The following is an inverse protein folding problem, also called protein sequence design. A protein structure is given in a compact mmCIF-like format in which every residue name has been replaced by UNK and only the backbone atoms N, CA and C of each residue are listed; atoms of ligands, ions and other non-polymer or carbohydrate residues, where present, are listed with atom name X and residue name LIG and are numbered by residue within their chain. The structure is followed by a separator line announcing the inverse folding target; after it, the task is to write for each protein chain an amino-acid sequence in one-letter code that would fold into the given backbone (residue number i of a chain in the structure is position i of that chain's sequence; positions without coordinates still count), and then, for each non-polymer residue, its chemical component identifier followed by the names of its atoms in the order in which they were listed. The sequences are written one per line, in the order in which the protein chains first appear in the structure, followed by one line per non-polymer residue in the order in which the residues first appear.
data_IF_339254206129
#
_entry.id   IF_339254206129
#
_cell.length_a   1.000
_cell.length_b   1.000
_cell.length_c   1.000
_cell.angle_alpha   90.00
_cell.angle_beta   90.00
_cell.angle_gamma   90.00
#
_symmetry.space_group_name_H-M   'P 1'
#
loop_
_entity.id
_entity.type
_entity.pdbx_description
1 polymer ?
#
# COMPACT_ATOMS: atom_id res chain seq x y z
N UNK A 1 -14.60 2.69 -17.52
CA UNK A 1 -15.33 1.73 -16.87
C UNK A 1 -15.34 0.03 -17.34
N UNK A 2 -14.74 -0.88 -16.50
CA UNK A 2 -14.41 -2.07 -17.23
C UNK A 2 -16.07 -2.73 -17.16
N UNK A 3 -16.01 -3.10 -18.74
CA UNK A 3 -16.94 -4.28 -19.31
C UNK A 3 -16.62 -5.29 -18.16
N UNK A 4 -17.81 -5.79 -17.53
CA UNK A 4 -18.20 -6.88 -16.85
C UNK A 4 -18.37 -8.15 -17.62
N UNK A 5 -18.93 -8.08 -18.27
CA UNK A 5 -19.54 -8.91 -19.34
C UNK A 5 -18.13 -10.11 -19.75
N UNK A 6 -17.13 -10.05 -19.85
CA UNK A 6 -16.43 -10.99 -21.21
C UNK A 6 -14.79 -10.30 -20.86
N UNK A 7 -13.62 -11.14 -20.42
CA UNK A 7 -13.93 -11.83 -19.30
C UNK A 7 -14.10 -11.46 -18.03
N UNK A 8 -14.58 -12.05 -16.98
CA UNK A 8 -14.61 -11.21 -15.42
C UNK A 8 -13.71 -11.17 -15.02
N UNK A 9 -12.92 -10.15 -14.27
CA UNK A 9 -12.52 -10.21 -13.43
C UNK A 9 -12.62 -10.44 -12.17
N UNK A 10 -12.20 -11.57 -11.38
CA UNK A 10 -12.21 -11.97 -9.98
C UNK A 10 -11.29 -10.85 -9.26
N UNK A 11 -12.02 -10.57 -8.27
CA UNK A 11 -11.10 -9.99 -7.24
C UNK A 11 -11.89 -10.29 -5.72
N UNK A 12 -10.89 -10.95 -4.97
CA UNK A 12 -11.06 -11.87 -3.52
C UNK A 12 -10.70 -10.42 -2.56
N UNK A 13 -11.84 -10.12 -1.68
CA UNK A 13 -11.33 -9.50 -0.98
C UNK A 13 -10.83 -9.97 0.41
N UNK A 14 -9.88 -9.69 1.00
CA UNK A 14 -9.00 -10.34 2.30
C UNK A 14 -9.47 -9.38 3.29
N UNK A 15 -8.61 -8.26 3.29
CA UNK A 15 -8.66 -7.53 4.31
C UNK A 15 -8.70 -5.67 4.11
N UNK A 16 -9.03 -5.23 4.85
CA UNK A 16 -8.73 -3.93 4.73
C UNK A 16 -8.61 -2.58 5.94
N UNK A 17 -8.06 -1.43 5.71
CA UNK A 17 -8.29 -0.83 7.24
C UNK A 17 -7.81 0.70 7.05
N UNK A 18 -7.66 1.55 8.27
CA UNK A 18 -7.44 2.95 8.17
C UNK A 18 -5.77 2.92 8.90
N UNK A 19 -4.85 3.26 8.73
CA UNK A 19 -3.27 3.29 9.63
C UNK A 19 -3.05 4.85 9.88
N UNK A 20 -3.13 4.97 11.08
CA UNK A 20 -2.83 5.97 11.52
C UNK A 20 -1.14 6.05 12.48
N UNK A 21 -0.34 6.93 11.65
CA UNK A 21 1.28 6.60 12.88
C UNK A 21 0.77 8.36 14.01
N UNK A 22 0.98 7.24 15.39
CA UNK A 22 1.32 7.99 16.17
C UNK A 22 2.12 8.58 16.63
N UNK A 23 3.20 8.15 16.21
CA UNK A 23 4.73 8.53 16.39
C UNK A 23 5.53 8.42 14.90
N UNK A 24 6.66 8.65 15.31
CA UNK A 24 7.47 8.66 14.06
C UNK A 24 7.33 7.07 13.74
N UNK A 25 7.66 6.58 12.35
CA UNK A 25 7.27 5.38 11.67
C UNK A 25 7.82 5.17 10.25
N UNK A 26 8.34 4.20 10.16
CA UNK A 26 8.75 3.24 9.26
C UNK A 26 8.10 1.75 8.98
N UNK A 27 7.68 1.98 7.53
CA UNK A 27 7.26 0.53 7.06
C UNK A 27 7.70 -0.27 7.71
N UNK A 28 7.78 -1.51 8.15
CA UNK A 28 8.42 -2.48 8.14
C UNK A 28 8.56 -3.78 6.84
N UNK A 29 9.73 -4.19 6.56
CA UNK A 29 9.87 -5.10 5.67
C UNK A 29 9.10 -6.13 5.23
N UNK A 30 8.84 -6.86 4.28
CA UNK A 30 7.89 -7.67 4.12
C UNK A 30 7.46 -8.37 2.86
N UNK A 31 7.46 -9.56 3.29
CA UNK A 31 6.62 -10.00 1.66
C UNK A 31 5.35 -10.69 2.10
N UNK A 32 4.61 -10.78 0.88
CA UNK A 32 2.91 -10.96 1.48
C UNK A 32 2.86 -11.39 0.25
N UNK A 33 1.70 -12.47 0.14
CA UNK A 33 1.26 -13.03 -0.62
C UNK A 33 -0.37 -12.96 -1.37
N UNK A 34 -0.73 -11.83 -1.12
CA UNK A 34 -1.83 -10.91 -1.59
C UNK A 34 -1.34 -9.47 -2.16
N UNK A 35 -2.24 -9.07 -2.69
CA UNK A 35 -2.00 -7.75 -3.31
C UNK A 35 -2.70 -7.14 -2.50
N UNK A 36 -1.66 -5.61 -2.33
CA UNK A 36 -2.03 -4.73 -1.54
C UNK A 36 -1.83 -3.12 -2.18
N UNK A 37 -3.10 -2.65 -2.01
CA UNK A 37 -3.32 -1.01 -2.62
C UNK A 37 -3.03 -0.43 -1.52
N UNK A 38 -2.43 1.00 -1.07
CA UNK A 38 -2.21 1.81 -0.26
C UNK A 38 -2.98 3.15 -0.74
N UNK A 39 -3.36 3.96 -0.26
CA UNK A 39 -3.95 5.27 -0.94
C UNK A 39 -3.78 6.31 0.30
N UNK A 40 -2.64 7.57 0.11
CA UNK A 40 -2.40 8.06 1.03
C UNK A 40 -3.49 9.04 1.32
N UNK A 41 -3.22 9.64 2.43
CA UNK A 41 -4.77 10.56 3.18
C UNK A 41 -3.97 11.40 3.58
N UNK A 42 -2.78 11.83 4.38
CA UNK A 42 -1.70 12.80 5.05
C UNK A 42 -0.18 12.28 5.45
N UNK A 43 0.50 13.27 5.11
CA UNK A 43 2.08 12.86 5.07
C UNK A 43 2.44 12.39 3.97
N UNK A 44 3.88 11.60 4.21
CA UNK A 44 4.61 11.53 3.19
C UNK A 44 4.91 9.84 3.45
N UNK A 45 5.11 9.16 2.91
CA UNK A 45 5.54 7.80 3.21
C UNK A 45 6.48 7.35 2.27
N UNK A 46 7.79 7.13 2.76
CA UNK A 46 8.96 6.70 1.52
C UNK A 46 8.62 4.62 1.54
N UNK A 47 8.89 4.44 0.62
CA UNK A 47 8.34 2.89 0.11
C UNK A 47 9.64 2.74 -1.00
N UNK A 48 9.87 1.33 -1.02
CA UNK A 48 10.03 0.91 -1.88
C UNK A 48 9.87 -0.78 -2.13
N UNK A 49 9.46 -1.45 -3.40
CA UNK A 49 9.25 -2.18 -3.98
C UNK A 49 10.04 -2.93 -4.82
N UNK A 50 10.62 -4.58 -4.59
CA UNK A 50 11.70 -4.67 -5.37
C UNK A 50 12.66 -3.62 -5.37
N UNK A 51 13.19 -3.12 -6.55
CA UNK A 51 14.54 -2.25 -6.73
C UNK A 51 14.22 -1.01 -6.43
N UNK A 52 12.77 -0.53 -7.03
CA UNK A 52 12.08 0.64 -7.13
C UNK A 52 11.68 1.43 -6.15
N UNK A 53 11.65 2.90 -5.22
CA UNK A 53 11.48 3.24 -4.37
C UNK A 53 10.41 4.24 -4.86
N UNK A 54 9.60 5.00 -4.04
CA UNK A 54 8.62 6.02 -4.23
C UNK A 54 8.47 6.97 -2.90
N UNK A 55 8.18 7.95 -3.33
CA UNK A 55 7.33 8.58 -1.79
C UNK A 55 6.03 8.95 -2.30
N UNK A 56 5.14 8.66 -1.57
CA UNK A 56 3.82 8.20 -1.14
C UNK A 56 3.06 9.64 -0.70
N UNK A 57 2.26 10.78 -1.23
CA UNK A 57 1.78 11.84 -0.71
C UNK A 57 0.52 11.89 -0.90
N UNK A 58 -0.24 12.61 -0.28
CA UNK A 58 -1.57 12.57 -0.19
C UNK A 58 -2.14 12.68 -1.47
N UNK A 59 -3.27 11.78 -1.37
CA UNK A 59 -3.51 11.02 -2.78
C UNK A 59 -3.32 10.41 -4.09
N UNK A 60 -1.95 9.76 -3.31
CA UNK A 60 -1.04 8.79 -4.15
C UNK A 60 -2.13 6.94 -4.07
N UNK A 61 -1.77 6.56 -5.10
CA UNK A 61 -1.86 5.16 -4.98
C UNK A 61 -0.48 4.14 -5.10
N UNK A 62 -0.15 3.12 -4.26
CA UNK A 62 0.46 2.10 -4.26
C UNK A 62 -0.23 1.24 -4.70
N UNK A 63 0.54 0.13 -5.12
CA UNK A 63 -0.19 -1.41 -5.37
C UNK A 63 1.47 -2.20 -5.44
N UNK A 64 1.31 -2.98 -4.07
CA UNK A 64 2.31 -3.86 -3.93
C UNK A 64 1.49 -5.47 -4.17
N UNK A 65 3.11 -5.68 -5.25
CA UNK A 65 3.03 -7.10 -5.53
C UNK A 65 2.72 -8.37 -4.88
N UNK A 66 2.12 -9.30 -4.76
CA UNK A 66 2.18 -10.26 -4.09
C UNK A 66 3.71 -11.17 -4.36
N UNK A 67 4.22 -11.60 -3.26
CA UNK A 67 5.55 -12.17 -3.69
C UNK A 67 7.05 -11.54 -4.03
N UNK A 68 6.76 -9.81 -3.93
CA UNK A 68 7.64 -9.46 -3.75
C UNK A 68 7.87 -8.49 -2.88
N UNK A 69 9.07 -8.16 -2.40
CA UNK A 69 9.50 -7.75 -0.98
C UNK A 69 9.58 -6.37 -0.92
N UNK A 70 8.79 -5.54 -0.42
CA UNK A 70 8.46 -4.08 0.14
C UNK A 70 8.63 -4.14 1.28
N UNK A 71 9.09 -2.34 2.16
CA UNK A 71 9.35 -2.11 3.16
C UNK A 71 9.44 -0.58 3.08
N UNK A 72 9.87 0.42 3.61
CA UNK A 72 10.13 1.67 4.33
C UNK A 72 11.80 2.11 3.88
N UNK A 73 11.86 3.09 3.17
CA UNK A 73 13.08 3.27 2.90
C UNK A 73 13.74 4.28 3.73
N UNK A 74 12.81 4.90 4.81
CA UNK A 74 13.31 6.42 5.68
C UNK A 74 12.27 6.09 6.54
N UNK A 75 12.36 6.56 7.60
CA UNK A 75 11.07 6.45 8.75
C UNK A 75 10.45 8.36 8.16
N UNK A 76 9.36 8.36 8.72
CA UNK A 76 7.90 9.68 8.85
C UNK A 76 7.62 9.97 9.47
N UNK A 77 7.54 11.66 9.93
CA UNK A 77 6.98 11.79 11.47
C UNK A 77 5.62 11.08 11.67
N UNK A 78 5.19 11.53 12.83
CA UNK A 78 3.87 11.18 13.20
C UNK A 78 2.83 12.18 11.97
N UNK A 79 1.48 11.27 11.83
CA UNK A 79 0.61 11.68 11.25
C UNK A 79 0.37 11.53 9.77
N UNK A 80 1.46 10.53 9.62
CA UNK A 80 1.40 9.53 8.58
C UNK A 80 -0.17 9.01 8.69
N UNK A 81 -1.12 8.76 7.44
CA UNK A 81 -2.72 8.06 7.57
C UNK A 81 -2.61 7.48 6.29
N UNK A 82 -2.85 6.25 5.92
CA UNK A 82 -3.21 5.83 4.57
C UNK A 82 -4.57 5.03 4.76
N UNK A 83 -5.40 4.76 3.94
CA UNK A 83 -5.93 3.40 3.89
C UNK A 83 -5.22 1.88 3.62
N UNK A 84 -5.64 1.28 3.75
CA UNK A 84 -5.04 -0.22 3.01
C UNK A 84 -6.14 -1.07 2.74
N UNK A 85 -6.05 -1.69 1.45
CA UNK A 85 -6.41 -3.02 1.09
C UNK A 85 -5.75 -4.36 0.94
N UNK A 86 -6.30 -5.30 0.79
CA UNK A 86 -5.30 -6.55 0.41
C UNK A 86 -6.26 -7.40 -0.28
N UNK A 87 -6.29 -8.08 -1.06
CA UNK A 87 -6.91 -8.69 -2.25
C UNK A 87 -6.22 -9.83 -2.86
N UNK A 88 -6.87 -11.13 -3.34
CA UNK A 88 -6.15 -11.60 -4.25
C UNK A 88 -6.85 -11.74 -5.69
#
# INVERSE_FOLDING_TARGET
MIALGSPPISLSYVSSGLFVAHDEWIHADRVIDSWELIYMLNGAVHMRQADASYTLEKGDLLLLRPGVPHGGVQSSPAGVSFYWVHFL
#
